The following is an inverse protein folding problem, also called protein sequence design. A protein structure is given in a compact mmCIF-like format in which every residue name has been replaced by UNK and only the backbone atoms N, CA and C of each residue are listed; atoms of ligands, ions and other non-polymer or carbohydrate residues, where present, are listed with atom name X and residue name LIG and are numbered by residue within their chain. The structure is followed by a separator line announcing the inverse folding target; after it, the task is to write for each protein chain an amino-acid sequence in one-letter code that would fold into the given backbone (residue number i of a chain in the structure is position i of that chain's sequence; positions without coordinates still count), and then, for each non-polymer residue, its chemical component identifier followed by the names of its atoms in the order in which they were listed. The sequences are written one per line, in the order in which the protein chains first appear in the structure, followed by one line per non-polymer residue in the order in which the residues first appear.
data_IF_716278835138
#
_entry.id   IF_716278835138
#
_cell.length_a   1.000
_cell.length_b   1.000
_cell.length_c   1.000
_cell.angle_alpha   90.00
_cell.angle_beta   90.00
_cell.angle_gamma   90.00
#
_symmetry.space_group_name_H-M   'P 1'
#
loop_
_entity.id
_entity.type
_entity.pdbx_description
1 polymer ?
#
# COMPACT_ATOMS: atom_id res chain seq x y z
N UNK A 1 -4.96 23.37 -8.16
CA UNK A 1 -5.50 22.60 -8.19
C UNK A 1 -6.41 21.64 -7.30
N UNK A 2 -7.54 21.04 -7.19
CA UNK A 2 -8.44 20.96 -5.95
C UNK A 2 -8.64 21.80 -4.78
N UNK A 3 -8.40 23.36 -5.03
CA UNK A 3 -8.37 24.94 -3.89
C UNK A 3 -7.45 24.78 -3.55
N UNK A 4 -5.74 23.93 -3.46
CA UNK A 4 -5.06 24.25 -2.94
C UNK A 4 -3.50 24.98 -3.79
N UNK A 5 -2.71 25.68 -3.59
CA UNK A 5 -1.84 26.44 -4.11
C UNK A 5 -0.61 25.55 -4.74
N UNK A 6 -0.08 25.76 -5.59
CA UNK A 6 1.39 25.23 -5.68
C UNK A 6 2.39 24.93 -4.90
N UNK A 7 2.44 25.68 -4.21
CA UNK A 7 3.56 24.93 -3.02
C UNK A 7 3.08 24.01 -2.09
N UNK A 8 1.73 24.43 -1.62
CA UNK A 8 0.98 23.21 -0.88
C UNK A 8 0.97 21.89 -1.13
N UNK A 9 0.45 21.83 -2.83
CA UNK A 9 0.85 20.61 -3.70
C UNK A 9 2.20 20.27 -3.83
N UNK A 10 3.41 20.53 -3.57
CA UNK A 10 4.31 20.47 -3.67
C UNK A 10 4.82 20.03 -2.33
N UNK A 11 4.55 20.51 -1.34
CA UNK A 11 4.82 19.88 0.18
C UNK A 11 4.00 18.94 0.43
N UNK A 12 2.83 18.27 -0.16
CA UNK A 12 2.41 17.19 -0.03
C UNK A 12 3.08 16.17 -0.54
N UNK A 13 3.64 16.19 -2.02
CA UNK A 13 4.15 15.38 -2.50
C UNK A 13 5.49 15.32 -2.45
N UNK A 14 6.21 16.11 -1.26
CA UNK A 14 7.49 16.09 -1.09
C UNK A 14 7.14 15.59 0.67
N UNK A 15 6.22 15.43 1.17
CA UNK A 15 5.88 14.88 2.57
C UNK A 15 5.50 13.50 2.42
N UNK A 16 4.76 13.28 1.55
CA UNK A 16 3.95 12.20 0.89
C UNK A 16 5.52 10.91 0.44
N UNK A 17 6.18 11.72 -0.74
CA UNK A 17 7.39 10.93 -0.87
C UNK A 17 8.53 10.89 0.16
N UNK A 18 8.58 11.52 0.96
CA UNK A 18 9.85 11.39 2.25
C UNK A 18 9.62 10.85 2.87
N UNK A 19 8.08 10.23 3.47
CA UNK A 19 7.87 9.15 4.69
C UNK A 19 7.42 7.95 3.48
N UNK A 20 7.34 7.95 2.43
CA UNK A 20 7.10 6.84 1.55
C UNK A 20 8.32 5.82 2.26
N UNK A 21 9.35 6.80 1.23
CA UNK A 21 10.93 6.43 1.27
C UNK A 21 10.92 5.92 2.52
N UNK A 22 11.21 6.58 3.76
CA UNK A 22 11.39 6.09 5.20
C UNK A 22 10.45 5.27 5.83
N UNK A 23 9.21 5.39 5.46
CA UNK A 23 8.48 3.32 5.42
C UNK A 23 9.10 2.32 4.81
N UNK A 24 10.31 2.29 3.15
CA UNK A 24 10.41 1.55 2.80
C UNK A 24 12.06 1.08 3.67
N UNK A 25 12.57 2.00 4.27
CA UNK A 25 13.78 1.77 5.35
C UNK A 25 13.29 1.00 6.76
N UNK A 26 12.60 1.47 7.06
CA UNK A 26 12.02 1.12 8.49
C UNK A 26 11.59 -0.71 8.12
N UNK A 27 10.87 -1.02 7.11
CA UNK A 27 10.21 -1.86 6.68
C UNK A 27 11.45 -3.43 6.91
N UNK A 28 12.41 -3.10 5.83
CA UNK A 28 13.68 -3.87 6.49
C UNK A 28 13.81 -4.14 8.16
N UNK A 29 13.87 -3.25 8.91
CA UNK A 29 14.26 -3.54 9.94
C UNK A 29 12.82 -3.66 10.83
N UNK A 30 11.56 -3.76 10.42
CA UNK A 30 10.14 -4.42 10.83
C UNK A 30 10.37 -5.70 10.57
N UNK A 31 10.87 -6.28 9.68
CA UNK A 31 10.49 -7.54 8.38
C UNK A 31 11.70 -8.40 9.07
N UNK A 32 12.41 -7.84 9.95
CA UNK A 32 13.49 -8.46 10.79
C UNK A 32 12.71 -9.23 12.21
N UNK A 33 11.91 -8.89 12.52
CA UNK A 33 11.00 -8.94 13.85
C UNK A 33 9.37 -9.23 14.09
N UNK A 34 8.79 -8.91 12.72
CA UNK A 34 7.48 -9.30 12.33
C UNK A 34 7.39 -9.91 10.45
N UNK A 35 6.38 -11.06 10.89
CA UNK A 35 6.10 -11.71 9.51
C UNK A 35 5.47 -10.68 8.46
N UNK A 36 5.80 -10.38 7.03
CA UNK A 36 5.37 -9.73 6.09
C UNK A 36 3.90 -9.77 5.98
N UNK A 37 2.90 -10.86 6.31
CA UNK A 37 2.02 -11.20 6.05
C UNK A 37 1.01 -10.31 7.42
N UNK A 38 1.61 -10.15 8.10
CA UNK A 38 1.01 -9.89 9.89
C UNK A 38 1.31 -8.28 9.41
N UNK A 39 2.47 -8.00 9.15
CA UNK A 39 2.47 -6.70 9.02
C UNK A 39 1.75 -5.62 7.72
N UNK A 40 1.44 -6.59 6.23
CA UNK A 40 0.27 -6.18 5.59
C UNK A 40 -0.92 -5.86 6.23
N UNK A 41 -1.62 -6.81 7.11
CA UNK A 41 -2.52 -6.77 7.17
C UNK A 41 -3.02 -5.76 8.72
N UNK A 42 -2.04 -5.39 9.33
CA UNK A 42 -2.09 -4.47 10.58
C UNK A 42 -1.90 -3.23 9.58
N UNK A 43 -1.16 -3.02 8.39
CA UNK A 43 -0.79 -1.93 7.78
C UNK A 43 -2.30 -1.44 6.97
N UNK A 44 -2.78 -2.19 6.04
CA UNK A 44 -3.95 -2.31 5.81
C UNK A 44 -5.38 -2.06 6.31
N UNK A 45 -5.07 -2.45 7.31
CA UNK A 45 -6.58 -2.22 8.73
C UNK A 45 -6.21 -0.59 9.24
N UNK A 46 -4.57 0.02 9.51
CA UNK A 46 -4.67 1.38 9.82
C UNK A 46 -4.82 2.34 8.56
N UNK A 47 -4.72 1.79 7.47
CA UNK A 47 -5.08 2.34 6.13
C UNK A 47 -6.02 3.12 6.23
N UNK A 48 -6.92 1.76 6.44
CA UNK A 48 -8.64 2.06 6.39
C UNK A 48 -8.93 2.74 7.20
N UNK A 49 -8.59 3.10 8.17
CA UNK A 49 -8.82 3.70 9.28
C UNK A 49 -8.06 5.82 9.03
N UNK A 50 -6.84 5.17 8.22
CA UNK A 50 -6.57 6.48 8.58
C UNK A 50 -6.95 7.34 6.87
N UNK A 51 -7.27 6.90 6.05
CA UNK A 51 -7.72 7.19 4.45
C UNK A 51 -8.65 8.17 4.66
N UNK A 52 -9.63 7.29 5.54
CA UNK A 52 -11.01 8.41 5.73
C UNK A 52 -10.40 9.56 6.76
N UNK A 53 -10.27 9.60 7.48
CA UNK A 53 -9.95 10.57 8.00
C UNK A 53 -9.22 11.57 7.54
N UNK A 54 -7.87 11.27 6.39
CA UNK A 54 -7.45 12.03 5.64
C UNK A 54 -8.40 13.01 4.81
N UNK A 55 -9.83 11.87 4.15
CA UNK A 55 -10.73 12.44 3.06
C UNK A 55 -10.94 13.57 4.14
N UNK A 56 -11.89 13.34 5.07
CA UNK A 56 -12.86 14.04 6.02
C UNK A 56 -12.05 15.39 6.53
N UNK A 57 -10.70 15.27 6.86
CA UNK A 57 -10.01 16.53 7.64
C UNK A 57 -9.59 17.24 6.45
N UNK A 58 -10.45 18.85 7.26
CA UNK A 58 -9.87 20.59 6.11
C UNK A 58 -8.87 20.80 6.48
N UNK A 59 -8.57 20.81 7.79
CA UNK A 59 -7.05 21.60 7.80
C UNK A 59 -5.98 20.56 7.32
N UNK A 60 -4.82 22.18 6.80
CA UNK A 60 -3.62 21.36 6.04
C UNK A 60 -2.79 20.41 6.65
N UNK A 61 -2.82 21.02 8.27
CA UNK A 61 -1.46 20.69 9.01
C UNK A 61 -1.53 19.21 9.21
N UNK A 62 -3.02 18.54 10.22
CA UNK A 62 -3.46 17.20 10.35
C UNK A 62 -3.40 16.73 9.12
N UNK A 63 -4.06 17.07 8.35
CA UNK A 63 -3.63 16.68 6.45
C UNK A 63 -2.42 16.07 5.89
N UNK A 64 -1.56 16.94 6.21
CA UNK A 64 0.08 16.16 5.80
C UNK A 64 0.45 15.52 7.01
N UNK A 65 0.32 15.69 8.32
CA UNK A 65 0.21 14.40 9.24
C UNK A 65 -0.40 12.97 8.94
N UNK A 66 -1.60 12.88 8.63
CA UNK A 66 -1.96 11.67 7.69
C UNK A 66 -1.07 10.88 6.59
N UNK A 67 -1.30 12.30 5.66
CA UNK A 67 -0.49 12.03 4.40
C UNK A 67 1.06 11.25 4.36
N UNK A 68 1.59 11.58 5.59
CA UNK A 68 3.20 10.67 6.21
C UNK A 68 2.87 9.44 6.58
N UNK A 69 1.92 9.65 7.46
CA UNK A 69 1.51 8.28 8.11
C UNK A 69 1.00 7.40 7.18
N UNK A 70 -0.32 7.69 5.56
CA UNK A 70 -0.48 6.99 4.44
C UNK A 70 0.83 6.84 4.19
N UNK A 71 2.17 6.93 3.84
CA UNK A 71 3.07 7.05 3.24
C UNK A 71 3.88 6.14 3.79
N UNK A 72 3.74 6.33 5.09
CA UNK A 72 4.91 5.22 5.49
C UNK A 72 4.17 3.65 5.86
N UNK A 73 2.37 3.73 5.70
CA UNK A 73 1.59 2.66 6.11
C UNK A 73 1.96 2.39 4.53
N UNK A 74 1.55 2.30 3.66
CA UNK A 74 1.79 2.13 2.14
C UNK A 74 3.34 1.23 1.89
N UNK A 75 4.33 1.33 2.85
CA UNK A 75 5.50 0.43 2.72
C UNK A 75 5.11 -1.06 2.13
N UNK A 76 5.99 -1.50 1.39
CA UNK A 76 5.87 -2.98 1.17
C UNK A 76 4.31 -3.43 0.59
N UNK A 77 3.69 -2.59 0.37
CA UNK A 77 2.27 -3.19 -0.09
C UNK A 77 2.70 -3.85 -1.29
N UNK A 78 3.33 -3.14 -2.41
CA UNK A 78 4.00 -4.36 -3.27
C UNK A 78 5.30 -4.84 -3.57
N UNK A 79 6.09 -4.83 -2.28
CA UNK A 79 7.08 -5.52 -1.85
C UNK A 79 7.04 -6.88 -1.21
N UNK A 80 6.37 -6.88 0.00
CA UNK A 80 6.02 -8.06 -0.05
C UNK A 80 5.25 -8.99 -0.43
N UNK A 81 3.59 -8.38 -1.38
CA UNK A 81 3.29 -9.72 -2.29
C UNK A 81 4.20 -9.89 -3.52
N UNK A 82 5.33 -9.09 -3.79
CA UNK A 82 5.86 -9.69 -4.77
C UNK A 82 7.03 -10.73 -4.64
N UNK A 83 7.86 -10.29 -3.15
CA UNK A 83 8.57 -11.46 -2.82
C UNK A 83 8.01 -12.31 -2.48
N UNK A 84 6.69 -12.75 -2.04
CA UNK A 84 5.70 -13.88 -1.94
C UNK A 84 5.38 -14.56 -3.03
N UNK A 85 5.21 -13.60 -4.58
CA UNK A 85 4.69 -14.38 -5.66
C UNK A 85 6.54 -14.97 -6.61
N UNK A 86 7.77 -14.33 -6.42
CA UNK A 86 8.98 -14.79 -6.38
C UNK A 86 8.97 -16.22 -5.28
N UNK A 87 9.14 -15.97 -4.05
CA UNK A 87 8.92 -17.56 -3.72
C UNK A 87 8.19 -18.54 -3.67
N UNK A 88 7.02 -18.42 -4.32
CA UNK A 88 6.12 -19.75 -4.98
C UNK A 88 5.98 -20.27 -6.04
N UNK A 89 7.24 -19.25 -6.72
CA UNK A 89 7.70 -19.35 -8.23
C UNK A 89 9.12 -20.03 -8.19
N UNK A 90 9.72 -20.60 -7.35
CA UNK A 90 11.22 -20.98 -7.30
C UNK A 90 11.64 -21.79 -8.87
N UNK A 91 12.98 -21.22 -9.44
CA UNK A 91 13.69 -21.27 -10.78
C UNK A 91 12.35 -20.89 -11.75
N UNK A 92 11.21 -20.21 -11.60
CA UNK A 92 10.15 -19.96 -12.80
C UNK A 92 10.55 -18.29 -12.54
N UNK A 93 11.13 -17.80 -12.32
CA UNK A 93 11.10 -16.19 -12.54
C UNK A 93 10.70 -15.46 -13.77
N UNK A 94 10.84 -15.93 -14.76
CA UNK A 94 10.08 -15.47 -15.89
C UNK A 94 8.81 -15.35 -16.10
N UNK A 95 8.15 -16.50 -15.56
CA UNK A 95 6.27 -16.79 -15.46
C UNK A 95 5.85 -15.27 -14.22
N UNK A 96 6.79 -15.54 -12.99
CA UNK A 96 6.59 -14.24 -12.35
C UNK A 96 6.79 -12.84 -12.36
N UNK A 97 7.38 -12.72 -13.99
CA UNK A 97 7.77 -11.36 -14.43
C UNK A 97 6.44 -11.66 -15.47
N UNK A 98 6.26 -12.27 -16.27
CA UNK A 98 5.00 -11.97 -17.28
C UNK A 98 3.91 -11.78 -16.58
N UNK A 99 3.40 -12.73 -15.30
CA UNK A 99 2.38 -12.06 -14.46
C UNK A 99 1.93 -10.68 -13.92
N UNK A 100 3.88 -10.55 -13.57
CA UNK A 100 4.03 -8.77 -13.06
C UNK A 100 3.69 -7.88 -14.30
N UNK A 101 4.06 -8.38 -15.42
CA UNK A 101 4.01 -7.28 -16.77
C UNK A 101 2.38 -7.30 -16.85
N UNK A 102 1.71 -8.12 -16.88
CA UNK A 102 0.04 -8.23 -17.04
C UNK A 102 -0.83 -7.08 -16.51
N UNK A 103 -0.07 -7.62 -14.73
CA UNK A 103 -0.68 -7.05 -13.53
C UNK A 103 -0.39 -5.69 -14.14
N UNK A 104 1.19 -5.13 -14.00
CA UNK A 104 1.28 -3.83 -14.15
C UNK A 104 0.55 -2.85 -15.47
N UNK A 105 0.42 -3.55 -16.47
CA UNK A 105 -0.65 -2.99 -17.45
C UNK A 105 -2.13 -2.40 -17.03
N UNK A 106 -2.56 -3.71 -15.91
CA UNK A 106 -3.93 -3.58 -15.23
C UNK A 106 -3.57 -2.33 -14.66
N UNK A 107 -3.05 -2.39 -13.81
CA UNK A 107 -2.60 -1.30 -12.18
C UNK A 107 -2.42 0.11 -13.10
N UNK A 108 -1.56 0.43 -14.30
CA UNK A 108 -1.45 1.49 -15.00
C UNK A 108 -2.88 2.35 -15.76
N UNK A 109 -3.82 1.33 -15.95
CA UNK A 109 -4.61 1.88 -16.43
C UNK A 109 -5.99 2.01 -15.22
N UNK A 110 -5.73 1.76 -13.68
CA UNK A 110 -6.75 2.69 -12.70
C UNK A 110 -6.45 4.26 -12.37
N UNK A 111 -5.01 4.47 -12.70
CA UNK A 111 -5.49 6.49 -12.99
C UNK A 111 -6.08 7.09 -13.86
N UNK A 112 -5.91 6.56 -14.71
CA UNK A 112 -6.70 6.61 -16.21
C UNK A 112 -8.35 6.76 -15.82
N UNK A 113 -8.85 5.57 -15.22
CA UNK A 113 -10.15 4.67 -15.20
C UNK A 113 -10.82 5.92 -13.90
N UNK A 114 -9.91 6.04 -12.94
CA UNK A 114 -10.27 6.42 -11.91
C UNK A 114 -10.41 8.33 -12.36
N UNK A 115 -9.59 9.12 -12.95
CA UNK A 115 -9.45 10.32 -13.65
C UNK A 115 -10.85 10.49 -14.48
N UNK A 116 -11.08 9.26 -15.37
CA UNK A 116 -12.31 9.84 -16.18
C UNK A 116 -13.35 9.80 -15.34
N UNK A 117 -13.57 9.18 -14.66
CA UNK A 117 -14.62 8.86 -13.55
C UNK A 117 -14.88 10.18 -12.42
N UNK A 118 -13.57 10.84 -12.22
CA UNK A 118 -13.58 11.54 -11.15
C UNK A 118 -14.25 13.18 -12.10
N UNK A 119 -13.81 12.80 -13.66
CA UNK A 119 -14.48 14.34 -14.37
C UNK A 119 -15.84 13.72 -14.36
N UNK A 120 -16.86 12.98 -13.94
CA UNK A 120 -18.33 12.84 -14.43
C UNK A 120 -18.62 12.89 -13.03
N UNK A 121 -17.92 12.39 -11.86
CA UNK A 121 -18.85 12.63 -10.79
C UNK A 121 -18.22 13.48 -9.71
N UNK A 122 -16.75 14.09 -10.00
CA UNK A 122 -15.69 14.89 -8.91
C UNK A 122 -15.04 13.72 -8.51
N UNK A 123 -13.95 14.43 -8.07
CA UNK A 123 -12.78 13.71 -7.18
C UNK A 123 -12.80 13.39 -6.32
N UNK A 124 -13.91 13.60 -5.13
CA UNK A 124 -14.04 13.54 -3.57
C UNK A 124 -14.80 12.39 -3.53
N UNK A 125 -15.79 11.73 -4.44
CA UNK A 125 -16.27 11.02 -4.48
C UNK A 125 -15.42 9.45 -4.99
N UNK A 126 -14.75 9.76 -5.99
CA UNK A 126 -14.32 9.05 -6.69
C UNK A 126 -13.01 8.11 -5.58
N UNK A 127 -12.22 9.66 -4.64
CA UNK A 127 -10.94 9.10 -3.88
C UNK A 127 -11.75 8.08 -2.73
N UNK A 128 -13.12 7.87 -2.61
CA UNK A 128 -13.21 6.60 -1.39
C UNK A 128 -13.14 5.43 -2.13
N UNK A 129 -13.31 5.13 -3.35
CA UNK A 129 -12.81 3.68 -4.20
C UNK A 129 -11.36 3.50 -3.77
N UNK A 130 -10.76 4.52 -3.55
CA UNK A 130 -9.22 4.17 -2.92
C UNK A 130 -9.41 3.14 -1.86
N UNK A 131 -10.37 3.04 -0.92
CA UNK A 131 -10.24 2.06 0.22
C UNK A 131 -10.55 0.69 -0.55
N UNK A 132 -10.95 0.41 -1.69
CA UNK A 132 -10.82 -0.98 -2.34
C UNK A 132 -9.81 -1.60 -1.84
N UNK A 133 -8.21 -0.74 -2.13
CA UNK A 133 -6.79 -1.52 -1.98
C UNK A 133 -6.77 -2.41 -1.15
N UNK A 134 -6.91 -1.55 0.85
CA UNK A 134 -6.38 -2.12 1.57
C UNK A 134 -7.64 -3.20 1.69
N UNK A 135 -9.06 -3.31 1.57
CA UNK A 135 -10.01 -4.20 1.23
C UNK A 135 -9.57 -5.29 0.60
N UNK A 136 -9.05 -5.10 -0.64
CA UNK A 136 -8.51 -6.16 -0.92
C UNK A 136 -7.53 -7.00 -0.62
N UNK A 137 -6.51 -6.35 0.26
CA UNK A 137 -5.21 -6.84 0.98
C UNK A 137 -6.23 -7.66 2.47
N UNK A 138 -6.96 -7.13 2.68
CA UNK A 138 -7.81 -7.75 3.82
C UNK A 138 -8.38 -9.71 3.59
N UNK A 139 -8.93 -9.11 2.15
CA UNK A 139 -9.38 -10.12 1.89
C UNK A 139 -8.90 -11.16 0.85
N UNK A 140 -8.21 -10.84 0.69
CA UNK A 140 -6.73 -11.77 -0.42
C UNK A 140 -6.05 -12.47 0.50
N UNK A 141 -5.24 -11.54 1.05
CA UNK A 141 -4.15 -12.21 2.21
C UNK A 141 -4.50 -13.48 2.92
N UNK A 142 -3.81 -14.90 2.47
CA UNK A 142 -3.99 -15.93 3.28
C UNK A 142 -3.79 -16.19 4.46
N UNK A 143 -5.07 -16.43 5.52
CA UNK A 143 -5.02 -16.58 7.03
C UNK A 143 -3.74 -17.02 7.53
N UNK A 144 -3.27 -16.80 8.32
CA UNK A 144 -1.78 -17.02 9.02
C UNK A 144 -2.38 -18.58 9.59
N UNK A 145 -1.79 -19.62 8.72
CA UNK A 145 -1.75 -20.68 9.30
C UNK A 145 -0.77 -20.92 9.80
N UNK A 146 -0.92 -21.13 11.44
CA UNK A 146 0.07 -21.66 12.45
C UNK A 146 0.72 -23.10 11.88
N UNK A 147 1.27 -23.42 11.18
CA UNK A 147 2.28 -24.51 10.93
C UNK A 147 3.78 -23.84 10.82
N UNK A 148 4.49 -24.23 11.57
CA UNK A 148 4.68 -25.82 12.19
C UNK A 148 5.79 -25.43 13.56
N UNK A 149 5.34 -25.17 15.02
CA UNK A 149 5.82 -26.05 15.81
C UNK A 149 6.45 -27.39 15.38
N UNK A 150 7.93 -27.46 16.50
CA UNK A 150 8.28 -28.72 15.56
C UNK A 150 9.46 -28.87 14.46
N UNK A 151 10.73 -28.65 14.74
CA UNK A 151 11.57 -29.29 13.48
C UNK A 151 13.22 -29.06 14.32
N UNK A 152 12.71 -28.77 15.95
CA UNK A 152 14.25 -29.08 16.57
C UNK A 152 14.09 -30.17 17.49
N UNK A 153 14.95 -31.26 16.96
CA UNK A 153 15.87 -32.41 17.53
C UNK A 153 15.90 -33.31 16.66
N UNK A 154 17.43 -33.75 16.35
CA UNK A 154 18.79 -33.56 16.86
C UNK A 154 19.71 -34.72 16.04
N UNK A 155 21.24 -34.62 16.46
CA UNK A 155 21.93 -34.88 15.55
C UNK A 155 22.18 -36.57 14.58
#
# INVERSE_FOLDING_TARGET
VAGFDALQAGLALGVWTGAGLAGDALLLFVLRRVPGTVYLRLSAVAVLVAYPAFLLVPSMTPKLVLLALLGLLNAGWYAIPKAGLYGALPGRSGVAIAVGSVSGFVGASIPLTLGLVADEIGLGPVMWTLLLAPLAFLVGLPRLSRASGRGGQTP
#
